data_IF_711514499165
#
_entry.id   IF_711514499165
#
_cell.length_a   1.000
_cell.length_b   1.000
_cell.length_c   1.000
_cell.angle_alpha   90.00
_cell.angle_beta   90.00
_cell.angle_gamma   90.00
#
_symmetry.space_group_name_H-M   'P 1'
#
loop_
_entity.id
_entity.type
_entity.pdbx_description
1 polymer ?
#
# COMPACT_ATOMS: atom_id res chain seq x y z
N UNK A 1 16.28 -20.34 15.21
CA UNK A 1 15.39 -19.48 14.86
C UNK A 1 15.83 -18.81 13.27
N UNK A 2 16.02 -19.71 12.24
CA UNK A 2 16.73 -19.62 10.84
C UNK A 2 16.19 -18.33 10.18
N UNK A 3 17.37 -17.45 9.97
CA UNK A 3 17.43 -16.37 9.17
C UNK A 3 16.56 -16.66 8.07
N UNK A 4 15.38 -16.51 7.61
CA UNK A 4 14.63 -16.27 6.51
C UNK A 4 15.41 -15.40 5.23
N UNK A 5 16.03 -16.41 4.18
CA UNK A 5 17.04 -15.73 3.08
C UNK A 5 16.50 -14.67 2.45
N UNK A 6 16.94 -13.50 2.36
CA UNK A 6 16.62 -12.59 1.90
C UNK A 6 16.53 -12.19 0.76
N UNK A 7 15.77 -12.99 0.01
CA UNK A 7 15.65 -12.72 -1.81
C UNK A 7 14.72 -13.63 -1.74
N UNK A 8 13.71 -13.75 -0.95
CA UNK A 8 11.84 -13.89 -1.09
C UNK A 8 10.88 -12.61 -1.79
N UNK A 9 11.01 -12.22 -3.23
CA UNK A 9 10.10 -11.20 -3.33
C UNK A 9 8.74 -11.33 -2.72
N UNK A 10 8.04 -10.23 -1.94
CA UNK A 10 7.52 -10.63 -1.27
C UNK A 10 5.90 -10.56 -2.29
N UNK A 11 5.34 -11.26 -2.68
CA UNK A 11 4.02 -11.54 -3.39
C UNK A 11 2.94 -10.54 -2.94
N UNK A 12 2.19 -9.93 -3.77
CA UNK A 12 1.24 -9.28 -3.49
C UNK A 12 0.02 -10.54 -2.21
N UNK A 13 -0.01 -11.60 -2.79
CA UNK A 13 -0.43 -12.80 -2.00
C UNK A 13 -0.05 -12.82 -0.45
N UNK A 14 1.07 -12.70 0.05
CA UNK A 14 2.04 -12.74 1.13
C UNK A 14 1.88 -11.41 1.60
N UNK A 15 1.73 -9.79 1.38
CA UNK A 15 1.22 -8.79 1.83
C UNK A 15 -0.19 -9.17 2.39
N UNK A 16 -1.00 -9.29 1.95
CA UNK A 16 -2.95 -9.75 2.15
C UNK A 16 -2.28 -11.07 3.01
N UNK A 17 -1.96 -12.05 3.33
CA UNK A 17 -1.75 -12.87 4.15
C UNK A 17 -1.53 -12.46 5.15
N UNK A 18 -0.45 -11.78 5.38
CA UNK A 18 0.16 -11.09 6.39
C UNK A 18 -0.58 -9.90 7.08
N UNK A 19 -1.30 -9.41 6.68
CA UNK A 19 -1.99 -7.95 7.31
C UNK A 19 -3.73 -8.93 7.29
N UNK A 20 -4.11 -10.16 6.83
CA UNK A 20 -4.95 -10.97 7.66
C UNK A 20 -4.62 -11.35 9.01
N UNK A 21 -3.14 -11.99 8.82
CA UNK A 21 -2.54 -12.45 10.00
C UNK A 21 -2.02 -11.58 11.39
N UNK A 22 -2.05 -10.65 10.68
CA UNK A 22 -2.30 -8.88 11.83
C UNK A 22 -3.87 -8.54 12.69
N UNK A 23 -4.47 -9.44 11.97
CA UNK A 23 -6.09 -9.32 12.25
C UNK A 23 -6.57 -7.99 11.86
N UNK A 24 -6.37 -7.30 10.94
CA UNK A 24 -6.41 -5.97 10.11
C UNK A 24 -7.57 -6.30 9.30
N UNK A 25 -8.00 -7.48 8.36
CA UNK A 25 -8.51 -7.82 7.50
C UNK A 25 -9.68 -8.36 7.75
N UNK A 26 -10.94 -7.67 7.50
CA UNK A 26 -12.27 -8.70 7.55
C UNK A 26 -12.89 -9.69 6.54
N UNK A 27 -12.48 -8.94 5.49
CA UNK A 27 -12.88 -9.99 4.41
C UNK A 27 -11.85 -8.76 2.83
N UNK A 28 -11.44 -10.19 2.20
CA UNK A 28 -10.72 -9.65 0.71
C UNK A 28 -10.87 -10.76 -0.55
N UNK A 29 -10.74 -9.92 -1.62
CA UNK A 29 -10.86 -10.37 -2.85
C UNK A 29 -9.76 -10.06 -3.90
N UNK A 30 -8.64 -10.66 -4.46
CA UNK A 30 -8.24 -10.48 -5.76
C UNK A 30 -8.99 -9.97 -6.81
N UNK A 31 -9.17 -9.09 -7.44
CA UNK A 31 -9.50 -8.50 -8.68
C UNK A 31 -8.82 -8.35 -9.81
N UNK A 32 -7.26 -8.94 -9.46
CA UNK A 32 -6.05 -9.00 -10.72
C UNK A 32 -5.16 -9.40 -9.78
N UNK A 33 -4.55 -9.98 -10.89
CA UNK A 33 -2.69 -10.54 -10.68
C UNK A 33 -2.12 -10.98 -11.41
N UNK A 34 -0.86 -10.58 -11.77
CA UNK A 34 0.26 -11.08 -12.91
C UNK A 34 1.81 -11.36 -12.15
N UNK A 35 2.27 -11.47 -13.01
CA UNK A 35 3.17 -11.86 -12.44
C UNK A 35 4.03 -10.81 -11.48
N UNK A 36 4.27 -9.75 -11.69
CA UNK A 36 4.45 -8.35 -11.06
C UNK A 36 3.80 -7.95 -10.10
N UNK A 37 2.49 -7.73 -10.40
CA UNK A 37 1.76 -6.93 -9.95
C UNK A 37 0.09 -7.66 -9.40
N UNK A 38 -0.14 -7.39 -8.02
CA UNK A 38 -1.79 -7.67 -7.42
C UNK A 38 -2.24 -6.82 -7.00
N UNK A 39 -3.87 -6.75 -7.52
CA UNK A 39 -5.05 -5.94 -6.92
C UNK A 39 -5.86 -6.47 -6.02
N UNK A 40 -6.17 -6.20 -5.18
CA UNK A 40 -6.75 -6.42 -4.08
C UNK A 40 -7.94 -5.54 -3.68
N UNK A 41 -9.40 -5.65 -3.48
CA UNK A 41 -10.02 -5.05 -2.62
C UNK A 41 -10.49 -5.61 -1.73
N UNK A 42 -10.81 -5.15 -0.47
CA UNK A 42 -11.21 -5.51 0.55
C UNK A 42 -12.47 -4.45 1.66
N UNK A 43 -12.23 -5.14 2.57
CA UNK A 43 -12.61 -4.53 3.89
C UNK A 43 -11.79 -4.73 5.20
N UNK A 44 -11.23 -3.58 5.99
CA UNK A 44 -10.68 -3.89 6.85
C UNK A 44 -11.55 -3.73 8.11
N UNK A 45 -11.08 -4.29 9.48
CA UNK A 45 -11.93 -4.81 10.54
C UNK A 45 -12.57 -3.53 11.33
N UNK A 46 -12.70 -2.52 10.67
CA UNK A 46 -12.90 -0.89 11.13
C UNK A 46 -13.97 -1.00 10.04
N UNK A 47 -14.24 -1.99 8.85
CA UNK A 47 -15.34 -1.90 8.54
C UNK A 47 -14.79 -0.42 7.19
N UNK A 48 -13.72 -0.57 6.92
CA UNK A 48 -13.13 0.71 5.66
C UNK A 48 -12.98 0.01 4.70
N UNK A 49 -14.05 0.48 3.45
CA UNK A 49 -12.79 0.08 1.96
C UNK A 49 -11.78 0.17 2.02
N UNK A 50 -11.11 -0.75 0.61
CA UNK A 50 -9.47 -0.74 0.91
C UNK A 50 -9.76 -1.49 -0.66
N UNK A 51 -8.69 -0.64 -1.32
CA UNK A 51 -8.08 -0.61 -2.40
C UNK A 51 -6.83 -1.01 -2.63
N UNK A 52 -6.33 -2.27 -2.36
CA UNK A 52 -4.54 -2.54 -2.50
C UNK A 52 -3.70 -2.88 -3.77
N UNK A 53 -3.20 -1.97 -4.39
CA UNK A 53 -2.03 -2.17 -5.42
C UNK A 53 -0.79 -3.12 -4.92
N UNK A 54 -0.22 -3.73 -5.25
CA UNK A 54 1.31 -4.29 -5.04
C UNK A 54 2.11 -4.56 -6.11
N UNK A 55 2.91 -3.57 -6.47
CA UNK A 55 3.94 -4.15 -7.61
C UNK A 55 5.12 -4.32 -6.86
N UNK A 56 5.11 -6.02 -7.09
CA UNK A 56 5.98 -6.73 -6.61
C UNK A 56 8.06 -6.00 -6.45
N UNK A 57 8.82 -5.19 -5.46
CA UNK A 57 9.97 -4.60 -5.15
C UNK A 57 10.11 -3.46 -6.09
N UNK A 58 8.92 -2.93 -6.31
CA UNK A 58 8.62 -1.63 -6.85
C UNK A 58 7.45 -0.72 -6.10
N UNK A 59 6.39 -0.63 -5.94
CA UNK A 59 5.60 0.23 -5.44
C UNK A 59 4.60 -0.35 -4.69
N UNK A 60 3.90 -0.16 -3.46
CA UNK A 60 2.58 -0.56 -2.88
C UNK A 60 1.60 0.98 -3.27
N UNK A 61 0.65 0.52 -3.46
CA UNK A 61 -0.30 1.89 -3.65
C UNK A 61 -1.87 1.38 -2.64
N UNK A 62 -2.07 1.93 -2.16
CA UNK A 62 -3.45 2.16 -0.60
C UNK A 62 -4.15 2.84 -0.68
N UNK A 63 -5.13 2.50 -1.30
CA UNK A 63 -6.45 3.54 -1.61
C UNK A 63 -8.03 2.67 -0.41
N UNK A 64 -8.13 4.29 0.93
CA UNK A 64 -8.68 3.73 1.60
C UNK A 64 -9.79 4.72 2.17
N UNK A 65 -11.49 4.32 2.49
CA UNK A 65 -12.25 5.47 2.40
C UNK A 65 -11.91 6.30 3.73
N UNK A 66 -11.13 6.29 4.82
CA UNK A 66 -10.77 6.72 6.15
C UNK A 66 -9.51 6.14 6.50
N UNK A 67 -9.01 7.46 7.12
CA UNK A 67 -7.39 6.77 7.70
C UNK A 67 -7.60 5.48 8.41
N UNK A 68 -6.56 4.79 8.58
CA UNK A 68 -6.53 3.60 9.06
C UNK A 68 -4.66 3.49 9.94
N UNK A 69 -4.26 4.22 10.62
CA UNK A 69 -3.45 4.42 11.41
C UNK A 69 -2.16 2.75 11.42
N UNK A 70 -3.19 1.88 11.96
CA UNK A 70 -3.09 0.28 12.35
C UNK A 70 -2.49 -0.46 10.94
N UNK A 71 -3.55 -0.30 9.94
CA UNK A 71 -3.24 -0.86 8.51
C UNK A 71 -1.98 -0.30 7.90
N UNK A 72 -1.90 1.21 7.78
CA UNK A 72 -0.99 2.11 7.24
C UNK A 72 0.69 1.04 7.83
N UNK A 73 0.87 1.40 8.92
CA UNK A 73 2.04 0.80 10.28
C UNK A 73 1.67 -0.68 9.36
N UNK A 74 1.24 -1.61 9.92
CA UNK A 74 1.30 -3.00 9.35
C UNK A 74 1.67 -3.22 7.80
N UNK A 75 1.32 -2.81 7.12
CA UNK A 75 1.86 -2.69 5.57
C UNK A 75 2.80 -2.17 5.40
N UNK A 76 3.51 -1.03 6.24
CA UNK A 76 4.80 -0.28 5.79
C UNK A 76 6.12 -1.52 6.88
N UNK A 77 4.91 -2.04 7.86
CA UNK A 77 6.68 -3.71 8.56
C UNK A 77 6.71 -4.57 7.54
N UNK A 78 5.62 -4.79 6.65
CA UNK A 78 5.10 -6.25 6.05
C UNK A 78 6.70 -5.56 4.89
N UNK A 79 5.99 -4.55 4.11
CA UNK A 79 6.65 -3.90 2.60
C UNK A 79 8.45 -3.63 3.05
N UNK A 80 8.57 -2.88 4.38
CA UNK A 80 10.00 -3.01 4.99
C UNK A 80 10.25 -1.29 4.55
N UNK A 81 9.56 -0.77 4.25
CA UNK A 81 8.99 0.79 4.36
C UNK A 81 8.23 1.94 4.22
N UNK A 82 8.07 3.35 4.32
CA UNK A 82 7.46 3.52 4.72
C UNK A 82 6.60 4.26 3.55
N UNK A 83 5.23 4.96 3.44
CA UNK A 83 4.64 5.71 3.07
C UNK A 83 5.81 7.18 2.21
N UNK A 84 5.61 7.37 1.08
CA UNK A 84 6.32 9.00 0.83
C UNK A 84 5.58 9.88 0.92
N UNK A 85 4.12 9.58 0.56
CA UNK A 85 2.95 10.32 -0.09
C UNK A 85 2.03 10.14 0.32
N UNK A 86 0.86 10.76 0.84
CA UNK A 86 -0.09 10.93 0.90
C UNK A 86 -1.06 11.78 -0.32
N UNK A 87 -2.27 11.55 -1.04
CA UNK A 87 -3.22 12.83 -1.77
C UNK A 87 -4.22 12.07 -1.38
N UNK A 88 -5.27 12.49 -1.97
CA UNK A 88 -7.00 11.85 -2.59
C UNK A 88 -7.16 11.84 -3.88
N UNK A 89 -7.22 10.52 -4.60
CA UNK A 89 -7.45 10.22 -6.00
C UNK A 89 -8.95 10.74 -6.61
N UNK A 90 -9.43 11.63 -6.93
CA UNK A 90 -10.91 11.82 -7.46
C UNK A 90 -11.75 10.98 -7.19
N UNK A 91 -11.69 10.15 -7.86
CA UNK A 91 -12.03 8.41 -8.11
C UNK A 91 -12.46 7.82 -7.23
N UNK A 92 -11.65 7.77 -6.59
CA UNK A 92 -11.09 6.59 -5.24
C UNK A 92 -11.10 6.57 -4.02
N UNK A 93 -10.63 8.42 -3.53
CA UNK A 93 -10.54 8.59 -2.05
C UNK A 93 -8.87 8.23 -1.20
N UNK A 94 -9.24 8.73 0.03
CA UNK A 94 -7.63 8.49 0.31
C UNK A 94 -6.34 7.78 0.00
N UNK A 95 -5.23 8.24 -0.78
CA UNK A 95 -4.25 6.86 -1.04
C UNK A 95 -2.96 7.62 -0.75
N UNK A 96 -2.58 6.47 0.10
CA UNK A 96 -1.27 6.19 0.39
C UNK A 96 -0.37 5.44 -0.63
N UNK A 97 0.89 5.96 -1.21
CA UNK A 97 2.03 5.37 -1.96
C UNK A 97 3.06 4.69 -1.35
N UNK A 98 3.96 3.88 -1.45
CA UNK A 98 5.12 3.47 -1.35
C UNK A 98 5.87 2.91 -2.48
N UNK A 99 7.35 3.20 -2.78
CA UNK A 99 8.08 3.45 -3.88
C UNK A 99 9.90 3.05 -3.14
N UNK A 100 9.75 2.35 -3.14
CA UNK A 100 11.40 1.46 -2.62
C UNK A 100 12.66 2.08 -4.12
N UNK A 101 12.16 2.69 -5.22
CA UNK A 101 13.03 2.68 -6.29
C UNK A 101 13.25 4.31 -6.41
N UNK A 102 12.17 5.23 -6.82
CA UNK A 102 12.39 6.53 -7.00
C UNK A 102 11.03 7.08 -6.54
N UNK A 103 10.84 7.48 -5.07
CA UNK A 103 9.62 7.88 -4.75
C UNK A 103 10.33 9.59 -4.72
N UNK A 104 11.46 10.11 -5.04
CA UNK A 104 10.71 11.74 -5.65
C UNK A 104 10.41 11.45 -7.01
N UNK A 105 11.03 10.76 -7.95
CA UNK A 105 10.36 10.41 -9.30
C UNK A 105 8.54 10.36 -9.14
N UNK A 106 8.67 9.43 -8.51
CA UNK A 106 7.25 9.48 -8.23
C UNK A 106 5.98 10.40 -7.69
N UNK A 107 7.03 11.21 -6.90
CA UNK A 107 6.02 12.14 -6.46
C UNK A 107 5.82 13.19 -7.16
N UNK A 108 7.01 13.68 -8.05
CA UNK A 108 7.16 14.41 -8.86
C UNK A 108 5.86 13.97 -10.38
N UNK A 109 5.50 12.97 -10.30
CA UNK A 109 4.54 12.25 -11.42
C UNK A 109 3.29 12.67 -11.17
N UNK A 110 2.91 12.30 -9.74
CA UNK A 110 1.64 12.33 -9.26
C UNK A 110 1.57 13.61 -9.05
N UNK A 111 1.87 15.05 -8.72
CA UNK A 111 2.08 16.17 -8.79
C UNK A 111 1.51 16.64 -10.34
N UNK A 112 1.70 16.30 -11.10
CA UNK A 112 1.79 16.40 -12.54
C UNK A 112 -0.12 15.62 -13.02
N UNK A 113 -0.64 14.75 -12.00
CA UNK A 113 -1.70 14.46 -12.04
C UNK A 113 -2.89 15.26 -11.58
N UNK A 114 -3.33 15.82 -12.28
CA UNK A 114 -4.72 16.48 -12.41
C UNK A 114 -5.88 15.70 -11.65
N UNK A 115 -5.95 14.46 -11.76
CA UNK A 115 -6.70 13.50 -10.37
C UNK A 115 -6.32 13.53 -9.42
N UNK A 116 -5.51 13.42 -8.97
CA UNK A 116 -4.50 13.63 -7.52
C UNK A 116 -4.51 15.01 -7.20
N UNK A 117 -5.57 14.68 -5.63
CA UNK A 117 -5.81 16.61 -4.98
C UNK A 117 -5.14 16.21 -3.90
N UNK A 118 -4.75 17.45 -2.81
CA UNK A 118 -3.86 17.85 -1.84
C UNK A 118 -2.72 16.79 -1.14
N UNK A 119 -1.86 16.53 -2.27
CA UNK A 119 -1.18 16.08 -2.79
C UNK A 119 0.16 16.49 -1.39
N UNK A 120 0.57 15.15 -0.56
CA UNK A 120 1.55 16.25 0.76
C UNK A 120 2.67 14.87 0.64
N UNK A 121 3.87 15.12 0.88
CA UNK A 121 4.89 14.20 1.59
C UNK A 121 4.55 14.06 2.93
N UNK A 122 4.70 12.24 2.89
CA UNK A 122 4.86 12.02 4.46
C UNK A 122 6.23 12.24 4.71
N UNK A 123 6.56 12.82 5.97
CA UNK A 123 7.71 12.88 6.63
C UNK A 123 7.74 12.16 8.59
N UNK A 124 7.79 10.68 7.82
CA UNK A 124 7.56 10.60 9.23
C UNK A 124 9.34 10.48 9.82
N UNK A 125 9.04 10.94 11.13
CA UNK A 125 10.21 11.32 12.03
C UNK A 125 10.41 9.40 11.98
N UNK A 126 12.19 9.56 12.12
CA UNK A 126 13.18 8.91 12.34
C UNK A 126 13.18 8.07 13.43
#
# INVERSE_FOLDING_TARGET
MEARNSSDRLTGEDVICCLGEHGLLQMTKCVSSDKETCCYVGITRKGSRFVLTHACNKSTILTIAQDDQDLLRALSEIVGYMPFCRYVYVTSGLTYEWDSVDPEKRFNEIRRDTMAVGLERINMPN
#
